data_IF_444963077817
#
_entry.id   IF_444963077817
#
_cell.length_a   1.000
_cell.length_b   1.000
_cell.length_c   1.000
_cell.angle_alpha   90.00
_cell.angle_beta   90.00
_cell.angle_gamma   90.00
#
_symmetry.space_group_name_H-M   'P 1'
#
loop_
_entity.id
_entity.type
_entity.pdbx_description
1 polymer ?
#
# COMPACT_ATOMS: atom_id res chain seq x y z
N UNK A 1 2.32 -14.61 4.15
CA UNK A 1 2.38 -13.65 3.21
C UNK A 1 0.71 -13.24 2.34
N UNK A 2 -0.25 -12.31 2.63
CA UNK A 2 -1.64 -12.20 1.98
C UNK A 2 -1.24 -11.70 0.86
N UNK A 3 -1.56 -11.96 -0.22
CA UNK A 3 -1.44 -11.29 -1.64
C UNK A 3 -2.61 -11.53 -2.48
N UNK A 4 -2.88 -10.30 -3.81
CA UNK A 4 -4.02 -10.87 -4.10
C UNK A 4 -3.93 -11.58 -5.93
N UNK A 5 -5.25 -12.17 -6.53
CA UNK A 5 -4.86 -12.15 -7.99
C UNK A 5 -6.38 -12.07 -8.26
N UNK A 6 -6.42 -12.19 -9.44
CA UNK A 6 -7.80 -12.12 -10.49
C UNK A 6 -8.53 -13.33 -11.16
N UNK A 7 -9.61 -13.82 -11.40
CA UNK A 7 -9.52 -15.20 -12.13
C UNK A 7 -9.88 -14.96 -13.71
N UNK A 8 -10.12 -15.50 -14.15
CA UNK A 8 -10.45 -15.19 -15.98
C UNK A 8 -11.85 -14.48 -16.20
N UNK A 9 -12.93 -14.28 -15.28
CA UNK A 9 -13.69 -12.94 -15.36
C UNK A 9 -12.97 -11.55 -14.45
N UNK A 10 -12.18 -11.27 -14.26
CA UNK A 10 -11.73 -10.42 -13.62
C UNK A 10 -11.85 -10.04 -12.09
N UNK A 11 -12.23 -11.16 -11.02
CA UNK A 11 -12.28 -10.89 -10.09
C UNK A 11 -11.83 -11.10 -9.05
N UNK A 12 -11.39 -10.77 -8.22
CA UNK A 12 -10.10 -10.20 -7.28
C UNK A 12 -10.26 -10.95 -5.49
N UNK A 13 -9.57 -11.63 -5.91
CA UNK A 13 -9.66 -12.31 -4.39
C UNK A 13 -8.16 -12.05 -3.84
N UNK A 14 -8.33 -12.19 -2.11
CA UNK A 14 -7.05 -12.11 -1.58
C UNK A 14 -6.85 -13.86 -1.26
N UNK A 15 -5.56 -13.88 -1.41
CA UNK A 15 -4.73 -15.43 -0.93
C UNK A 15 -3.80 -15.32 -0.34
N UNK A 16 -3.30 -16.52 -0.02
CA UNK A 16 -2.05 -16.87 1.01
C UNK A 16 -1.05 -17.56 0.55
N UNK A 17 0.15 -17.05 0.64
CA UNK A 17 1.35 -18.02 0.49
C UNK A 17 2.26 -17.79 1.63
N UNK A 18 2.75 -18.88 2.45
CA UNK A 18 4.17 -18.52 2.94
C UNK A 18 5.52 -19.33 2.45
N UNK A 19 6.81 -18.60 3.47
CA UNK A 19 7.71 -19.36 2.88
C UNK A 19 8.42 -19.20 4.39
N UNK A 20 9.88 -20.13 4.84
CA UNK A 20 10.66 -20.10 5.59
C UNK A 20 11.40 -18.43 5.49
N UNK A 21 12.06 -17.87 6.88
CA UNK A 21 12.48 -16.95 7.26
C UNK A 21 13.89 -17.52 6.23
N UNK A 22 14.30 -18.50 6.40
CA UNK A 22 15.54 -19.20 6.11
C UNK A 22 16.09 -18.94 4.15
N UNK A 23 14.41 -19.53 3.43
CA UNK A 23 14.57 -19.31 2.14
C UNK A 23 13.22 -18.25 1.53
N UNK A 24 13.66 -16.52 1.96
CA UNK A 24 12.52 -16.25 1.97
C UNK A 24 12.03 -15.33 0.53
N UNK A 25 12.33 -16.55 -0.46
CA UNK A 25 11.94 -15.90 -1.81
C UNK A 25 10.98 -17.48 -2.39
N UNK A 26 11.09 -18.66 -1.42
CA UNK A 26 10.73 -20.21 -1.60
C UNK A 26 8.62 -19.62 -1.63
N UNK A 27 8.27 -19.07 -1.83
CA UNK A 27 6.88 -19.08 -1.23
C UNK A 27 5.75 -19.77 -1.79
N UNK A 28 5.35 -20.47 -0.77
CA UNK A 28 4.08 -21.74 -1.35
C UNK A 28 2.90 -20.92 -1.28
N UNK A 29 2.02 -21.09 -2.13
CA UNK A 29 0.56 -20.83 -1.77
C UNK A 29 -0.26 -21.90 -0.57
N UNK A 30 -0.79 -21.73 0.11
CA UNK A 30 -1.46 -22.25 1.58
C UNK A 30 -3.02 -22.29 1.12
N UNK A 31 -3.92 -22.98 0.86
CA UNK A 31 -5.43 -23.67 0.99
C UNK A 31 -5.54 -22.88 -0.51
N UNK A 32 -7.50 -22.44 -0.19
CA UNK A 32 -8.11 -21.35 -0.99
C UNK A 32 -7.52 -20.21 -0.77
N UNK A 33 -8.61 -19.09 -1.58
CA UNK A 33 -8.51 -17.77 -0.98
C UNK A 33 -9.47 -17.57 0.56
N UNK A 34 -8.70 -16.35 0.91
CA UNK A 34 -8.89 -15.70 2.51
C UNK A 34 -10.24 -15.41 1.93
N UNK A 35 -10.48 -14.33 1.17
CA UNK A 35 -11.33 -13.40 1.08
C UNK A 35 -11.86 -13.41 -0.36
N UNK A 36 -13.29 -12.92 -0.88
CA UNK A 36 -13.32 -12.97 -2.55
C UNK A 36 -14.18 -11.37 -2.67
N UNK A 37 -15.24 -11.45 -3.52
CA UNK A 37 -16.22 -10.60 -4.41
C UNK A 37 -17.39 -10.81 -3.35
N UNK A 38 -18.00 -9.45 -3.32
CA UNK A 38 -19.16 -9.07 -2.30
C UNK A 38 -19.85 -8.83 -3.42
N UNK A 39 -20.67 -9.91 -4.25
CA UNK A 39 -21.28 -9.88 -5.51
C UNK A 39 -22.45 -8.68 -5.43
N UNK A 40 -23.33 -8.97 -4.26
CA UNK A 40 -24.23 -8.16 -3.63
C UNK A 40 -24.22 -7.25 -3.56
N UNK A 41 -22.98 -6.68 -3.10
CA UNK A 41 -22.82 -5.09 -3.00
C UNK A 41 -22.30 -4.74 -3.61
N UNK A 42 -22.36 -2.65 -3.85
CA UNK A 42 -21.72 -1.52 -4.51
C UNK A 42 -20.05 -1.67 -4.37
N UNK A 43 -19.69 -1.60 -2.81
CA UNK A 43 -18.32 -1.60 -2.34
C UNK A 43 -17.38 -2.94 -2.96
N UNK A 44 -17.90 -3.80 -2.82
CA UNK A 44 -16.61 -4.84 -3.11
C UNK A 44 -16.95 -6.50 -4.14
N UNK A 45 -18.00 -5.39 -5.14
CA UNK A 45 -18.59 -6.20 -6.14
C UNK A 45 -17.87 -7.23 -6.81
N UNK A 46 -16.24 -6.57 -7.44
CA UNK A 46 -15.48 -6.69 -8.04
C UNK A 46 -14.11 -7.53 -7.28
N UNK A 47 -14.10 -7.64 -6.13
CA UNK A 47 -13.68 -8.24 -4.98
C UNK A 47 -12.42 -7.29 -4.82
N UNK A 48 -11.65 -7.92 -3.21
CA UNK A 48 -10.42 -7.31 -2.86
C UNK A 48 -9.42 -7.28 -3.03
N UNK A 49 -8.43 -6.04 -3.25
CA UNK A 49 -7.20 -6.50 -3.80
C UNK A 49 -6.68 -5.34 -2.57
N UNK A 50 -4.85 -5.22 -2.91
CA UNK A 50 -3.81 -4.62 -1.78
C UNK A 50 -4.10 -5.13 -0.43
N UNK A 51 -3.78 -6.23 0.12
CA UNK A 51 -4.40 -6.78 0.89
C UNK A 51 -2.90 -6.21 2.18
N UNK A 52 -3.41 -5.96 3.32
CA UNK A 52 -2.85 -5.72 4.94
C UNK A 52 -3.30 -6.75 5.48
N UNK A 53 -2.64 -7.34 6.42
CA UNK A 53 -2.81 -8.37 7.83
C UNK A 53 -2.03 -7.73 8.46
N UNK A 54 -3.01 -8.15 9.51
CA UNK A 54 -2.97 -7.21 11.17
C UNK A 54 -3.08 -7.98 11.98
N UNK A 55 -2.25 -9.24 12.60
CA UNK A 55 -2.70 -10.10 13.91
C UNK A 55 -2.71 -8.90 15.18
N UNK A 56 -3.71 -8.55 15.44
CA UNK A 56 -3.98 -7.54 16.80
C UNK A 56 -3.71 -8.49 18.16
N UNK A 57 -4.00 -10.01 17.92
CA UNK A 57 -3.77 -11.10 19.26
C UNK A 57 -3.46 -12.03 18.92
N UNK A 58 -2.94 -12.93 19.11
CA UNK A 58 -3.21 -14.56 18.39
C UNK A 58 -4.55 -15.11 18.29
N UNK A 59 -5.52 -14.74 18.09
CA UNK A 59 -6.85 -15.27 17.70
C UNK A 59 -7.83 -14.14 16.90
N UNK A 60 -7.30 -12.70 17.47
CA UNK A 60 -8.16 -11.62 16.63
C UNK A 60 -7.00 -11.34 15.69
N UNK A 61 -7.70 -11.26 14.11
CA UNK A 61 -7.03 -10.76 13.20
C UNK A 61 -7.39 -10.05 12.13
N UNK A 62 -7.13 -8.71 12.01
CA UNK A 62 -7.76 -7.90 10.60
C UNK A 62 -7.33 -7.86 9.26
N UNK A 63 -7.67 -8.04 8.31
CA UNK A 63 -7.37 -8.06 7.03
C UNK A 63 -8.13 -6.69 6.45
N UNK A 64 -7.48 -6.17 5.88
CA UNK A 64 -7.65 -4.90 5.20
C UNK A 64 -7.38 -4.99 3.94
N UNK A 65 -8.21 -4.08 3.08
CA UNK A 65 -7.94 -4.39 1.54
C UNK A 65 -8.40 -2.74 0.38
N UNK A 66 -7.76 -2.56 -0.38
CA UNK A 66 -8.92 -1.86 -1.36
C UNK A 66 -9.97 -2.85 -2.07
N UNK A 67 -10.92 -2.31 -1.99
CA UNK A 67 -12.45 -2.92 -2.13
C UNK A 67 -12.60 -2.53 -4.29
N UNK A 68 -12.68 -2.67 -4.83
CA UNK A 68 -13.35 -2.67 -5.82
C UNK A 68 -14.75 -2.76 -6.11
N UNK A 69 -15.40 -1.56 -6.25
CA UNK A 69 -17.02 -1.55 -6.39
C UNK A 69 -17.52 -1.11 -7.79
N UNK A 70 -18.57 -0.63 -8.01
CA UNK A 70 -19.23 -0.03 -9.05
C UNK A 70 -19.07 1.30 -9.24
N UNK A 71 -18.89 2.29 -10.23
CA UNK A 71 -18.84 3.55 -10.62
C UNK A 71 -19.25 4.09 -11.82
N UNK A 72 -20.29 4.69 -12.05
CA UNK A 72 -20.92 4.81 -13.71
C UNK A 72 -20.08 5.61 -13.86
N UNK A 73 -19.34 6.91 -13.91
CA UNK A 73 -18.85 7.81 -13.84
C UNK A 73 -17.46 7.75 -14.47
N UNK A 74 -16.77 6.67 -14.64
CA UNK A 74 -15.96 5.93 -14.83
C UNK A 74 -14.73 6.49 -14.31
N UNK A 75 -14.65 6.48 -13.15
CA UNK A 75 -13.57 6.95 -12.10
C UNK A 75 -13.45 6.19 -11.36
N UNK A 76 -12.36 5.66 -10.86
CA UNK A 76 -11.54 4.68 -9.77
C UNK A 76 -12.50 4.31 -8.67
N UNK A 77 -13.45 2.79 -8.54
CA UNK A 77 -13.97 2.60 -8.13
C UNK A 77 -13.41 2.13 -6.46
N UNK A 78 -12.35 2.55 -6.12
CA UNK A 78 -11.60 2.56 -5.04
C UNK A 78 -12.34 2.89 -3.82
N UNK A 79 -12.54 2.15 -2.29
CA UNK A 79 -12.83 1.89 -1.32
C UNK A 79 -11.96 1.11 -0.20
N UNK A 80 -11.69 1.36 1.05
CA UNK A 80 -11.29 0.82 1.92
C UNK A 80 -11.97 -0.73 2.44
N UNK A 81 -12.08 -1.42 2.71
CA UNK A 81 -12.67 -2.86 3.54
C UNK A 81 -11.74 -3.13 4.49
N UNK A 82 -12.20 -4.20 5.23
CA UNK A 82 -11.70 -4.99 6.41
C UNK A 82 -12.88 -6.18 6.26
N UNK A 83 -12.25 -7.14 6.95
CA UNK A 83 -12.61 -8.71 7.18
C UNK A 83 -11.84 -9.05 8.46
N UNK A 84 -13.02 -9.98 9.13
CA UNK A 84 -12.39 -10.31 10.76
C UNK A 84 -11.67 -11.53 11.05
N UNK A 85 -10.70 -11.99 11.65
CA UNK A 85 -11.13 -13.78 11.71
C UNK A 85 -10.43 -13.37 14.21
N UNK A 86 -11.15 -14.18 14.41
CA UNK A 86 -10.92 -14.61 15.82
C UNK A 86 -10.84 -15.39 15.74
N UNK A 87 -10.05 -16.92 14.84
CA UNK A 87 -9.49 -18.00 14.88
C UNK A 87 -7.88 -18.19 14.46
N UNK A 88 -7.34 -16.70 14.83
CA UNK A 88 -5.49 -16.58 14.00
C UNK A 88 -5.70 -16.87 13.09
N UNK A 89 -7.03 -16.04 12.41
CA UNK A 89 -6.86 -16.17 10.57
C UNK A 89 -6.74 -17.53 9.63
N UNK A 90 -7.77 -18.48 10.22
CA UNK A 90 -8.00 -19.73 10.30
C UNK A 90 -9.29 -19.66 9.07
N UNK A 91 -10.05 -18.35 9.85
CA UNK A 91 -11.46 -18.18 8.91
C UNK A 91 -11.92 -16.84 8.81
N UNK A 92 -12.12 -16.12 7.94
CA UNK A 92 -12.72 -15.05 7.81
C UNK A 92 -14.30 -14.28 7.42
N UNK A 93 -14.85 -13.60 8.14
CA UNK A 93 -15.88 -12.69 8.00
C UNK A 93 -15.96 -11.13 6.97
N UNK A 94 -15.89 -10.47 6.00
CA UNK A 94 -16.47 -9.07 6.34
C UNK A 94 -17.11 -8.82 7.48
N UNK A 95 -16.42 -7.43 7.69
CA UNK A 95 -16.74 -6.39 8.99
C UNK A 95 -18.36 -5.85 8.85
N UNK A 96 -18.29 -5.16 6.90
CA UNK A 96 -19.64 -4.42 6.58
C UNK A 96 -19.24 -4.76 4.95
N UNK A 97 -20.64 -4.06 4.62
CA UNK A 97 -21.22 -3.94 3.18
C UNK A 97 -20.46 -2.61 2.66
N UNK A 98 -20.00 -1.74 3.88
CA UNK A 98 -19.79 -0.54 3.46
C UNK A 98 -18.49 -0.16 3.49
N UNK A 99 -17.71 1.02 3.20
CA UNK A 99 -16.27 1.13 3.75
C UNK A 99 -16.39 1.46 5.13
N UNK A 100 -15.04 0.86 5.35
CA UNK A 100 -14.32 1.34 7.06
C UNK A 100 -13.69 2.79 7.25
N UNK A 101 -13.10 3.61 5.73
CA UNK A 101 -13.41 5.04 6.01
C UNK A 101 -14.25 5.84 4.86
N UNK A 102 -15.08 6.22 5.72
CA UNK A 102 -15.55 7.71 5.16
C UNK A 102 -15.02 8.56 4.16
N UNK A 103 -15.71 8.51 2.60
CA UNK A 103 -15.21 9.44 1.68
C UNK A 103 -15.76 10.89 1.88
N UNK A 104 -15.02 11.21 3.25
CA UNK A 104 -16.03 12.64 3.89
C UNK A 104 -14.55 14.01 4.06
N UNK A 105 -13.65 13.88 2.75
CA UNK A 105 -12.58 15.22 2.75
C UNK A 105 -12.26 15.44 1.77
N UNK A 106 -12.05 16.34 1.43
CA UNK A 106 -11.54 16.86 -0.38
C UNK A 106 -10.72 16.07 -1.00
N UNK A 107 -9.62 15.43 0.12
CA UNK A 107 -8.27 14.61 -0.37
C UNK A 107 -8.89 13.28 -0.80
N UNK A 108 -9.76 12.54 -0.07
CA UNK A 108 -9.89 11.31 -0.82
C UNK A 108 -12.09 11.12 -1.07
N UNK A 109 -12.35 12.25 -1.49
CA UNK A 109 -13.72 12.04 -1.92
C UNK A 109 -14.07 11.33 -2.87
N UNK A 110 -13.10 10.71 -3.95
CA UNK A 110 -13.58 10.62 -5.01
C UNK A 110 -12.78 8.38 -4.93
N UNK A 111 -12.04 8.27 -3.21
CA UNK A 111 -11.83 6.95 -2.91
C UNK A 111 -10.84 7.26 -1.93
N UNK A 112 -10.59 5.40 -1.43
CA UNK A 112 -9.42 5.57 -0.85
C UNK A 112 -8.76 3.83 -1.08
N UNK A 113 -7.78 3.60 -0.32
CA UNK A 113 -7.50 2.25 -1.16
C UNK A 113 -6.05 1.92 -0.35
N UNK A 114 -5.20 0.72 -0.49
CA UNK A 114 -3.99 0.38 -0.13
C UNK A 114 -3.67 0.93 1.14
N UNK A 115 -3.88 0.08 2.54
CA UNK A 115 -3.40 0.67 3.95
C UNK A 115 -1.89 0.24 4.52
N UNK A 116 -1.67 0.78 5.24
CA UNK A 116 -0.57 0.44 6.09
C UNK A 116 -0.69 0.76 7.60
N UNK A 117 -0.90 -0.30 8.90
CA UNK A 117 -1.11 0.10 9.79
C UNK A 117 -0.05 0.02 10.94
N UNK A 118 -0.02 0.58 11.58
CA UNK A 118 0.83 0.60 12.89
C UNK A 118 0.15 0.81 13.84
N UNK A 119 0.54 -0.74 14.78
CA UNK A 119 -0.37 -0.59 16.05
C UNK A 119 1.00 -0.13 17.58
N UNK A 120 0.02 0.39 18.35
CA UNK A 120 1.35 1.20 19.04
C UNK A 120 0.69 1.20 20.03
N UNK A 121 1.13 0.82 21.51
CA UNK A 121 0.31 0.90 23.13
C UNK A 121 -1.08 0.90 22.71
N UNK A 122 -2.06 0.14 22.20
CA UNK A 122 -3.41 0.08 21.82
C UNK A 122 -4.15 0.87 21.35
N UNK A 123 -3.10 1.68 20.11
CA UNK A 123 -3.70 2.97 19.62
C UNK A 123 -3.28 2.74 18.21
N UNK A 124 -3.97 2.13 17.21
CA UNK A 124 -4.14 2.06 15.49
C UNK A 124 -3.81 3.25 14.48
N UNK A 125 -2.75 3.44 14.14
CA UNK A 125 -2.32 4.75 13.09
C UNK A 125 -2.17 3.81 11.44
N UNK A 126 -3.53 5.21 10.41
CA UNK A 126 -3.37 3.84 9.29
C UNK A 126 -2.58 5.22 8.27
N UNK A 127 -1.90 4.75 7.62
CA UNK A 127 -1.61 5.48 6.24
C UNK A 127 -2.30 5.05 5.10
N UNK A 128 -2.86 5.63 4.27
CA UNK A 128 -3.59 5.06 3.28
C UNK A 128 -3.70 6.26 1.58
N UNK A 129 -3.79 5.31 1.28
CA UNK A 129 -4.13 5.80 -0.54
C UNK A 129 -5.18 6.82 -0.35
N UNK A 130 -5.31 8.03 -0.69
CA UNK A 130 -6.49 8.76 -1.00
C UNK A 130 -6.53 9.30 -2.39
N UNK A 131 -7.75 9.02 -3.06
CA UNK A 131 -7.99 9.65 -4.31
C UNK A 131 -9.00 10.85 -3.93
N UNK A 132 -8.17 12.40 -4.13
CA UNK A 132 -8.60 13.02 -4.05
C UNK A 132 -9.52 13.19 -5.58
N UNK A 133 -9.93 15.12 -5.93
CA UNK A 133 -10.68 15.67 -6.74
C UNK A 133 -9.68 14.39 -8.06
N UNK A 134 -9.98 14.91 -9.57
CA UNK A 134 -9.83 14.88 -10.86
C UNK A 134 -9.80 16.17 -11.73
N UNK A 135 -8.22 16.73 -11.95
CA UNK A 135 -7.95 17.66 -12.36
C UNK A 135 -7.58 17.50 -13.76
N UNK A 136 -7.31 18.98 -14.45
CA UNK A 136 -7.10 18.51 -16.25
C UNK A 136 -5.62 17.94 -15.74
N UNK A 137 -5.34 17.11 -16.89
CA UNK A 137 -4.15 16.92 -17.29
C UNK A 137 -3.28 17.80 -17.90
N UNK A 138 -2.04 17.93 -17.25
CA UNK A 138 -1.03 19.46 -17.53
C UNK A 138 -0.25 19.27 -19.17
N UNK A 139 -0.28 20.31 -19.79
CA UNK A 139 -0.31 20.16 -21.35
C UNK A 139 1.52 19.31 -21.64
N UNK A 140 0.76 18.73 -22.35
CA UNK A 140 2.54 17.83 -22.72
C UNK A 140 2.96 16.98 -21.87
N UNK A 141 2.08 16.55 -21.22
CA UNK A 141 2.30 14.97 -19.90
C UNK A 141 1.89 14.08 -20.26
N UNK A 142 2.13 13.00 -20.81
CA UNK A 142 2.01 11.78 -21.09
C UNK A 142 1.81 11.23 -20.21
N UNK A 143 0.26 11.03 -19.65
CA UNK A 143 0.08 9.62 -18.35
C UNK A 143 -0.11 8.82 -18.60
N UNK A 144 -0.57 8.35 -19.87
CA UNK A 144 -1.26 7.01 -20.27
C UNK A 144 -2.76 7.15 -19.96
N UNK A 145 -3.14 8.25 -19.23
CA UNK A 145 -4.57 8.39 -18.39
C UNK A 145 -5.07 9.69 -19.65
N UNK A 146 -6.44 9.85 -19.43
CA UNK A 146 -7.17 10.58 -20.67
C UNK A 146 -6.67 12.40 -19.86
N UNK A 147 -7.85 13.10 -20.65
CA UNK A 147 -7.85 14.23 -20.48
C UNK A 147 -7.58 14.92 -18.92
N UNK A 148 -8.30 14.11 -17.51
CA UNK A 148 -8.14 14.28 -16.54
C UNK A 148 -7.17 13.40 -16.05
N UNK A 149 -6.39 13.34 -14.93
CA UNK A 149 -5.83 12.86 -13.75
C UNK A 149 -6.17 12.73 -12.49
N UNK A 150 -6.29 12.09 -11.49
CA UNK A 150 -7.04 12.40 -10.23
C UNK A 150 -5.66 12.73 -9.24
N UNK A 151 -5.78 13.10 -8.64
CA UNK A 151 -4.46 13.55 -7.22
C UNK A 151 -4.97 12.73 -6.52
N UNK A 152 -3.57 12.12 -6.37
CA UNK A 152 -3.75 10.52 -5.43
C UNK A 152 -2.25 10.93 -4.30
N UNK A 153 -2.73 10.94 -2.83
CA UNK A 153 -1.51 11.32 -2.08
C UNK A 153 -2.20 9.77 -0.96
N UNK A 154 -0.88 10.13 0.15
CA UNK A 154 -1.05 9.36 1.26
C UNK A 154 -1.74 10.53 2.38
N UNK A 155 -2.99 9.97 3.22
CA UNK A 155 -3.80 10.51 3.94
C UNK A 155 -3.37 9.28 5.58
N UNK A 156 -4.08 9.93 6.24
CA UNK A 156 -3.94 9.44 8.01
C UNK A 156 -5.18 9.33 8.48
N UNK A 157 -5.56 8.16 9.37
CA UNK A 157 -6.65 7.98 10.67
C UNK A 157 -6.10 7.47 11.54
N UNK A 158 -6.59 7.27 12.40
CA UNK A 158 -6.24 6.61 13.92
C UNK A 158 -7.48 5.93 14.69
N UNK A 159 -7.32 5.23 15.03
CA UNK A 159 -8.74 4.59 15.71
C UNK A 159 -7.89 3.74 17.66
N UNK A 160 -8.73 2.99 18.02
CA UNK A 160 -8.77 2.54 19.26
C UNK A 160 -9.02 1.19 19.14
N UNK A 161 -9.66 0.50 17.83
CA UNK A 161 -10.27 -0.90 17.49
C UNK A 161 -9.62 -1.42 16.19
N UNK A 162 -8.96 -0.72 15.48
CA UNK A 162 -9.23 -0.93 14.28
C UNK A 162 -9.97 -1.05 13.59
N UNK A 163 -11.24 -0.41 13.37
CA UNK A 163 -12.65 -0.76 12.81
C UNK A 163 -13.34 0.66 12.68
N UNK A 164 -13.02 1.41 13.55
CA UNK A 164 -13.54 2.85 13.85
C UNK A 164 -12.83 3.75 13.37
N UNK A 165 -12.32 4.35 12.30
CA UNK A 165 -10.98 5.44 11.97
C UNK A 165 -11.64 7.01 12.51
N UNK A 166 -10.91 7.91 13.02
CA UNK A 166 -10.86 9.07 12.77
C UNK A 166 -9.81 9.57 11.77
N UNK A 167 -10.28 10.92 11.07
CA UNK A 167 -9.53 11.71 10.53
C UNK A 167 -8.99 12.91 10.82
N UNK A 168 -7.73 12.96 11.95
CA UNK A 168 -7.73 13.83 12.63
C UNK A 168 -7.10 15.38 11.48
N UNK A 169 -6.41 14.77 10.49
CA UNK A 169 -5.57 16.03 9.45
C UNK A 169 -6.59 16.36 8.94
N UNK A 170 -6.17 17.78 8.01
CA UNK A 170 -7.62 18.75 6.94
C UNK A 170 -6.88 18.00 5.86
N UNK A 171 -5.31 17.63 6.00
CA UNK A 171 -4.46 17.17 5.00
C UNK A 171 -3.77 16.04 4.29
N UNK A 172 -3.44 15.90 3.57
CA UNK A 172 -2.51 15.05 3.03
C UNK A 172 -1.01 14.92 4.10
N UNK A 173 -0.59 13.36 4.36
CA UNK A 173 0.72 13.67 5.10
C UNK A 173 1.80 13.54 4.44
N UNK A 174 1.69 12.83 2.61
CA UNK A 174 2.33 13.00 1.57
C UNK A 174 1.86 13.16 0.40
N UNK A 175 2.20 14.21 -0.05
CA UNK A 175 1.18 15.01 -1.62
C UNK A 175 2.61 14.63 -2.50
N UNK A 176 1.83 14.16 -3.95
CA UNK A 176 2.70 14.20 -5.44
C UNK A 176 3.62 14.84 -5.41
N UNK A 177 4.09 15.48 -5.80
CA UNK A 177 5.77 16.55 -6.22
C UNK A 177 5.24 17.36 -7.28
N UNK A 178 4.34 16.97 -8.49
CA UNK A 178 4.10 17.31 -9.42
C UNK A 178 5.23 17.59 -10.45
N UNK A 179 4.67 19.22 -11.30
CA UNK A 179 6.06 19.32 -12.02
C UNK A 179 7.36 19.80 -11.11
N UNK A 180 7.18 19.59 -9.77
CA UNK A 180 8.95 19.91 -9.36
C UNK A 180 9.37 18.80 -9.05
N UNK A 181 9.25 17.59 -10.08
CA UNK A 181 10.06 16.37 -10.05
C UNK A 181 10.04 16.31 -12.34
N UNK A 182 10.75 15.28 -12.58
CA UNK A 182 10.59 14.97 -14.01
C UNK A 182 11.12 13.52 -13.96
N UNK A 183 10.00 12.69 -14.30
CA UNK A 183 9.14 13.34 -15.33
C UNK A 183 8.01 13.74 -13.92
N UNK A 184 7.02 14.21 -14.35
CA UNK A 184 5.79 14.97 -13.91
C UNK A 184 4.84 13.94 -12.76
N UNK A 185 5.12 14.11 -11.51
CA UNK A 185 4.21 13.02 -10.54
C UNK A 185 2.86 13.41 -10.39
N UNK A 186 2.17 12.98 -10.13
CA UNK A 186 0.68 12.75 -9.82
C UNK A 186 0.13 11.94 -8.59
N UNK A 187 0.55 11.26 -8.64
CA UNK A 187 0.45 9.85 -7.60
C UNK A 187 1.35 9.02 -6.80
N UNK A 188 1.15 9.65 -5.31
CA UNK A 188 1.40 8.99 -4.47
C UNK A 188 0.46 7.90 -3.55
N UNK A 189 1.49 6.54 -3.59
CA UNK A 189 0.36 5.36 -3.28
C UNK A 189 1.10 4.35 -2.29
N UNK A 190 0.00 2.98 -1.97
CA UNK A 190 0.73 2.27 -1.31
C UNK A 190 1.72 2.40 -0.49
N UNK A 191 1.42 2.84 1.28
CA UNK A 191 2.32 3.60 2.11
C UNK A 191 3.01 2.17 2.52
N UNK A 192 3.97 1.71 2.76
CA UNK A 192 4.88 0.56 3.56
C UNK A 192 5.76 1.71 4.93
N UNK A 193 5.55 1.20 6.03
CA UNK A 193 6.15 2.06 6.92
C UNK A 193 6.89 0.95 7.69
N UNK A 194 7.82 1.33 8.47
CA UNK A 194 8.68 0.87 9.73
C UNK A 194 9.39 1.94 10.56
N UNK A 195 8.84 1.39 11.89
CA UNK A 195 9.01 2.58 13.04
C UNK A 195 10.45 1.58 12.85
N UNK A 196 11.10 3.11 13.79
CA UNK A 196 12.60 3.32 14.43
C UNK A 196 12.61 3.78 15.78
N UNK A 197 13.74 3.20 16.33
CA UNK A 197 13.64 3.63 17.65
C UNK A 197 14.06 5.99 17.61
N UNK A 198 14.18 6.47 16.32
CA UNK A 198 13.99 7.49 16.08
C UNK A 198 13.32 8.11 15.45
N UNK A 199 12.23 7.52 14.75
CA UNK A 199 10.87 8.08 14.30
C UNK A 199 10.66 6.51 13.18
N UNK A 200 10.25 7.04 11.55
CA UNK A 200 9.61 6.39 10.71
C UNK A 200 10.46 6.68 9.71
N UNK A 201 10.37 5.05 8.82
CA UNK A 201 10.51 5.28 7.75
C UNK A 201 9.61 4.59 6.58
N UNK A 202 8.84 5.76 5.42
CA UNK A 202 7.89 5.12 4.27
C UNK A 202 8.58 4.26 3.04
N UNK A 203 8.68 4.07 2.61
CA UNK A 203 8.66 3.69 1.57
C UNK A 203 7.29 3.88 0.66
N UNK A 204 6.95 3.90 -0.11
CA UNK A 204 5.72 4.64 -1.45
C UNK A 204 5.49 4.27 -2.44
N UNK A 205 4.91 4.22 -3.43
CA UNK A 205 4.85 4.13 -5.39
C UNK A 205 4.89 6.11 -5.31
N UNK A 206 5.50 6.25 -6.60
CA UNK A 206 5.30 7.28 -7.39
C UNK A 206 5.11 6.81 -8.27
N UNK A 207 3.92 7.91 -9.11
CA UNK A 207 3.39 7.44 -10.51
C UNK A 207 3.23 8.86 -11.36
N UNK A 208 3.48 8.84 -12.36
CA UNK A 208 3.78 9.58 -13.70
C UNK A 208 3.40 9.07 -14.96
N UNK A 209 4.40 8.20 -15.56
CA UNK A 209 4.71 7.86 -16.39
C UNK A 209 5.02 6.50 -16.60
N UNK A 210 5.40 6.18 -15.15
CA UNK A 210 5.98 4.55 -14.64
C UNK A 210 6.30 4.52 -13.01
N UNK A 211 5.74 3.93 -12.65
CA UNK A 211 5.58 3.06 -10.92
C UNK A 211 7.31 3.66 -10.29
N UNK A 212 7.19 4.60 -9.83
CA UNK A 212 9.09 4.31 -8.67
C UNK A 212 8.57 4.27 -7.45
N UNK A 213 9.91 3.71 -6.63
CA UNK A 213 9.40 3.40 -5.19
C UNK A 213 10.72 4.49 -4.85
N UNK A 214 9.95 5.61 -3.44
CA UNK A 214 10.48 6.47 -2.66
C UNK A 214 10.81 5.65 -1.54
N UNK A 215 11.44 6.62 -0.85
CA UNK A 215 11.99 6.39 0.39
C UNK A 215 11.64 7.98 1.20
N UNK A 216 10.99 7.99 2.32
CA UNK A 216 10.88 9.35 3.24
C UNK A 216 11.11 9.03 4.39
N UNK A 217 11.95 9.85 5.20
CA UNK A 217 11.45 9.54 6.80
C UNK A 217 10.90 10.53 7.27
N UNK A 218 10.42 10.61 8.97
CA UNK A 218 9.65 11.18 9.78
C UNK A 218 10.02 10.44 10.87
N UNK A 219 10.29 12.15 11.68
CA UNK A 219 10.38 11.62 13.58
C UNK A 219 9.15 11.72 14.40
N UNK A 220 8.02 12.28 13.23
CA UNK A 220 6.55 12.39 14.47
C UNK A 220 5.39 11.42 13.84
N UNK A 221 5.64 11.13 12.64
CA UNK A 221 4.65 10.35 11.54
C UNK A 221 4.01 11.12 10.73
N UNK A 222 3.62 12.68 11.08
CA UNK A 222 3.09 13.15 10.36
C UNK A 222 4.14 14.18 9.03
N UNK A 223 4.84 14.73 9.97
CA UNK A 223 6.19 15.70 8.84
C UNK A 223 6.46 15.08 8.34
N UNK A 224 6.56 14.33 6.76
CA UNK A 224 7.59 13.45 5.91
C UNK A 224 8.60 14.31 5.32
N UNK A 225 10.01 13.78 4.92
CA UNK A 225 10.78 14.30 4.01
C UNK A 225 11.47 13.54 3.18
N UNK A 226 11.73 13.44 1.71
CA UNK A 226 11.85 12.60 0.80
C UNK A 226 13.20 12.27 1.35
N UNK A 227 13.47 11.44 0.53
CA UNK A 227 15.29 10.90 0.89
C UNK A 227 15.85 11.38 -0.39
N UNK A 228 16.57 12.22 0.09
CA UNK A 228 17.63 12.93 -0.60
C UNK A 228 18.33 12.19 -2.09
N UNK A 229 18.77 10.77 -1.42
CA UNK A 229 19.36 10.23 -2.64
C UNK A 229 18.19 9.32 -3.62
N UNK A 230 17.00 9.29 -3.65
CA UNK A 230 15.99 9.46 -4.72
C UNK A 230 16.12 10.31 -6.00
N UNK A 231 16.72 9.37 -6.88
CA UNK A 231 16.59 10.11 -7.78
C UNK A 231 15.54 9.58 -9.04
N UNK A 232 16.01 9.73 -10.07
CA UNK A 232 14.29 9.86 -10.73
C UNK A 232 13.81 8.68 -10.59
N UNK A 233 14.42 7.38 -10.76
CA UNK A 233 14.48 5.94 -11.24
C UNK A 233 13.74 5.63 -9.59
N UNK A 234 13.96 6.30 -8.86
CA UNK A 234 13.07 6.04 -7.01
C UNK A 234 14.65 4.86 -6.15
N UNK A 235 14.30 4.96 -5.35
CA UNK A 235 15.44 4.08 -4.15
C UNK A 235 15.39 2.72 -4.78
N UNK A 236 15.09 1.92 -5.37
CA UNK A 236 15.10 0.74 -5.77
C UNK A 236 16.07 1.02 -7.47
N UNK A 237 15.70 1.86 -7.99
CA UNK A 237 15.76 1.72 -9.54
C UNK A 237 14.88 1.53 -10.32
N UNK A 238 15.47 0.41 -11.44
CA UNK A 238 14.81 -0.16 -12.40
C UNK A 238 15.96 -1.11 -12.83
N UNK A 239 15.53 -2.28 -12.81
CA UNK A 239 16.26 -3.44 -14.04
C UNK A 239 16.68 -2.94 -15.45
N UNK A 240 17.79 -3.89 -15.61
CA UNK A 240 18.79 -3.41 -17.05
C UNK A 240 17.55 -3.72 -18.62
N UNK A 241 17.56 -3.10 -19.41
CA UNK A 241 17.05 -3.92 -21.11
C UNK A 241 16.38 -4.76 -20.87
N UNK A 242 15.33 -4.94 -20.84
CA UNK A 242 14.73 -6.79 -21.06
C UNK A 242 14.57 -7.58 -20.04
N UNK A 243 15.18 -6.86 -18.66
CA UNK A 243 14.61 -7.23 -17.34
C UNK A 243 13.11 -7.41 -17.12
N UNK A 244 12.57 -8.37 -16.22
CA UNK A 244 11.03 -8.70 -15.84
C UNK A 244 10.51 -7.01 -14.99
N UNK A 245 11.63 -6.03 -15.09
CA UNK A 245 11.36 -4.97 -13.99
C UNK A 245 12.22 -3.59 -14.63
N UNK A 246 12.59 -3.70 -15.96
CA UNK A 246 13.13 -2.91 -16.55
C UNK A 246 12.51 -1.41 -17.25
N UNK A 247 11.12 -1.75 -16.90
CA UNK A 247 10.53 -0.49 -17.07
C UNK A 247 9.63 0.26 -15.43
N UNK A 248 9.21 -0.92 -14.25
CA UNK A 248 9.20 -0.01 -13.22
C UNK A 248 9.43 -1.32 -12.14
N UNK A 249 9.77 -1.09 -10.93
CA UNK A 249 9.36 -1.33 -9.77
C UNK A 249 8.12 -1.05 -9.07
N UNK A 250 7.27 -1.77 -8.70
CA UNK A 250 5.99 -1.42 -7.29
C UNK A 250 5.74 -2.12 -6.36
N UNK A 251 5.17 -1.58 -5.62
CA UNK A 251 4.30 -2.11 -4.27
C UNK A 251 4.93 -2.64 -3.56
N UNK A 252 6.04 -1.79 -2.79
CA UNK A 252 7.33 -2.36 -1.82
C UNK A 252 6.19 -2.87 -0.85
N UNK A 253 7.08 -3.98 -0.90
CA UNK A 253 6.34 -4.68 0.86
C UNK A 253 7.59 -4.81 2.09
N UNK A 254 7.98 -3.71 3.02
CA UNK A 254 9.40 -4.08 3.19
C UNK A 254 9.39 -4.44 4.56
N UNK A 255 9.69 -5.28 5.46
CA UNK A 255 9.68 -5.95 6.22
C UNK A 255 11.27 -5.99 6.98
N UNK A 256 11.22 -6.20 8.63
CA UNK A 256 12.69 -5.60 9.44
C UNK A 256 12.52 -7.70 10.00
N UNK A 257 13.39 -8.27 9.53
CA UNK A 257 13.80 -9.37 9.91
C UNK A 257 14.95 -10.15 10.14
N UNK A 258 15.52 -10.76 11.33
CA UNK A 258 16.59 -11.13 11.47
C UNK A 258 17.39 -9.72 11.04
N UNK A 259 17.83 -8.79 11.51
CA UNK A 259 18.77 -7.51 11.01
C UNK A 259 18.86 -7.30 9.78
N UNK A 260 17.82 -7.70 9.15
CA UNK A 260 17.45 -7.18 7.43
C UNK A 260 16.51 -6.34 7.51
N UNK A 261 16.56 -5.51 6.64
CA UNK A 261 15.60 -4.80 5.81
C UNK A 261 15.40 -5.95 4.44
N UNK A 262 14.17 -6.59 4.80
CA UNK A 262 13.54 -7.58 3.23
C UNK A 262 12.75 -6.58 2.61
N UNK A 263 12.55 -6.63 1.14
CA UNK A 263 11.91 -5.60 0.00
C UNK A 263 11.31 -6.72 -0.83
N UNK A 264 10.27 -6.88 -0.60
CA UNK A 264 9.54 -7.69 -2.15
C UNK A 264 8.86 -6.62 -2.78
N UNK A 265 8.89 -6.85 -4.18
CA UNK A 265 8.00 -5.64 -5.14
C UNK A 265 7.39 -6.59 -6.47
N UNK A 266 7.10 -5.69 -6.99
CA UNK A 266 6.05 -6.06 -8.43
C UNK A 266 6.95 -5.42 -9.73
N UNK A 267 7.15 -6.37 -10.65
CA UNK A 267 7.74 -5.52 -11.73
C UNK A 267 7.07 -4.57 -12.92
N UNK A 268 7.46 -5.15 -14.59
CA UNK A 268 6.42 -4.40 -14.92
C UNK A 268 5.09 -5.13 -15.31
N UNK A 269 3.90 -3.91 -15.71
CA UNK A 269 2.66 -4.54 -16.07
C UNK A 269 1.58 -5.34 -14.77
N UNK A 270 2.18 -4.35 -13.40
CA UNK A 270 1.93 -4.50 -11.87
C UNK A 270 2.06 -5.92 -11.86
N UNK A 271 3.48 -7.02 -12.01
CA UNK A 271 3.71 -8.19 -11.64
C UNK A 271 3.26 -9.10 -12.47
N UNK A 272 2.57 -8.67 -13.72
CA UNK A 272 2.48 -9.65 -14.60
C UNK A 272 4.07 -10.82 -15.06
N UNK A 273 4.96 -9.20 -15.17
CA UNK A 273 6.32 -10.19 -15.61
C UNK A 273 7.19 -10.87 -14.79
N UNK A 274 6.36 -10.70 -13.01
CA UNK A 274 7.26 -11.30 -12.20
C UNK A 274 7.33 -10.63 -10.49
N UNK A 275 7.76 -10.69 -9.58
CA UNK A 275 7.72 -9.88 -8.87
C UNK A 275 9.24 -10.51 -8.42
N UNK A 276 9.94 -9.54 -7.72
CA UNK A 276 11.50 -9.08 -7.19
C UNK A 276 11.42 -9.21 -5.37
N UNK A 277 12.76 -9.21 -5.37
CA UNK A 277 13.37 -9.58 -3.62
C UNK A 277 14.69 -8.69 -4.09
N UNK A 278 14.69 -7.65 -2.90
CA UNK A 278 15.74 -7.09 -2.77
C UNK A 278 15.87 -6.81 -0.97
N UNK A 279 17.36 -7.58 -0.83
CA UNK A 279 17.59 -7.46 0.99
C UNK A 279 18.90 -6.26 1.11
N UNK A 280 18.99 -5.89 2.67
CA UNK A 280 20.04 -4.83 2.93
C UNK A 280 20.16 -5.14 4.49
N UNK A 281 21.54 -4.77 4.98
CA UNK A 281 21.42 -4.87 6.61
C UNK A 281 20.72 -4.01 6.85
N UNK A 282 19.79 -4.24 7.74
CA UNK A 282 19.13 -3.16 8.74
C UNK A 282 19.58 -1.82 9.25
N UNK A 283 19.49 -1.19 8.77
CA UNK A 283 19.95 0.65 9.56
C UNK A 283 20.72 0.28 11.15
N UNK A 284 22.31 0.49 11.24
CA UNK A 284 23.31 -0.23 11.53
C UNK A 284 22.26 0.06 12.77
N UNK A 285 22.71 -0.99 13.86
CA UNK A 285 21.84 -1.19 15.73
C UNK A 285 22.73 0.00 16.11
N UNK A 286 21.47 0.87 16.66
CA UNK A 286 22.48 1.81 17.89
C UNK A 286 23.29 1.14 18.56
N UNK A 287 24.33 2.10 18.32
CA UNK A 287 25.36 1.51 18.76
C UNK A 287 25.49 1.04 20.40
N UNK A 288 24.38 2.07 20.89
CA UNK A 288 23.97 2.08 22.20
C UNK A 288 23.14 0.58 22.92
N UNK A 289 22.81 -0.14 21.68
CA UNK A 289 21.90 -1.74 22.10
C UNK A 289 23.32 -2.59 21.42
N UNK A 290 24.31 -2.38 21.41
CA UNK A 290 25.53 -3.54 21.07
C UNK A 290 26.07 -3.69 22.31
N UNK A 291 26.18 -3.03 23.53
CA UNK A 291 26.72 -2.90 24.60
C UNK A 291 25.79 -3.88 25.72
N UNK A 292 24.76 -4.54 25.43
CA UNK A 292 24.00 -5.05 26.95
C UNK A 292 23.97 -6.25 26.49
#
# INVERSE_FOLDING_TARGET
MAYWGSDSDGLNYILQAETSVVEPNSWQPVGSFLIGPQTDTDHNCRGPSFPFLLPVTADRWLLYFTAWGRRADGKLPNTTGVATSNDGGESWRYHSEHPVLPLDRPYDAEGTGSVWILHENGHFRMYYTAIGRYVPRPAGVDTGHGDTIPEIGIAYAESKDGIHWEKPLAHLVVSPRGSGVTPYEYICSKPCIIKQSDGYIMWLNTFGTAYRVHRLTSQDGFTWQWAERCGPDGELGVGGQGDFDDHQRSYPTVVCAEGELRCWFTGNQFGATGMGYAVTPAWPPDEENAAR
#
